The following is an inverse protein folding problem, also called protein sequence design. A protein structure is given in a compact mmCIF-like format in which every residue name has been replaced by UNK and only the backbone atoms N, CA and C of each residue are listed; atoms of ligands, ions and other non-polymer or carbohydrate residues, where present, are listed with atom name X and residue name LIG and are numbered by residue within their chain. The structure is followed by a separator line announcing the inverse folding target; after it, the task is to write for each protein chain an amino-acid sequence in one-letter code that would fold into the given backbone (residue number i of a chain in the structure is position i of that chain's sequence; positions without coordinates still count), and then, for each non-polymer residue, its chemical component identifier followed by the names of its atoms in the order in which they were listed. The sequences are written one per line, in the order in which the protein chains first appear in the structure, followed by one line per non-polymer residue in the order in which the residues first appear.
data_IF_782057942446
#
_entry.id   IF_782057942446
#
_cell.length_a   1.000
_cell.length_b   1.000
_cell.length_c   1.000
_cell.angle_alpha   90.00
_cell.angle_beta   90.00
_cell.angle_gamma   90.00
#
_symmetry.space_group_name_H-M   'P 1'
#
loop_
_entity.id
_entity.type
_entity.pdbx_description
1 polymer ?
#
# COMPACT_ATOMS: atom_id res chain seq x y z
N UNK A 1 -22.52 -37.21 -15.22
CA UNK A 1 -22.59 -35.96 -16.06
C UNK A 1 -21.52 -35.13 -14.66
N UNK A 2 -20.55 -35.26 -15.18
CA UNK A 2 -19.48 -34.51 -14.23
C UNK A 2 -18.81 -32.93 -14.81
N UNK A 3 -19.58 -32.24 -14.32
CA UNK A 3 -19.54 -30.55 -14.65
C UNK A 3 -18.00 -30.07 -14.11
N UNK A 4 -16.95 -30.13 -15.09
CA UNK A 4 -15.73 -29.64 -14.34
C UNK A 4 -16.28 -28.31 -13.81
N UNK A 5 -15.66 -27.98 -12.61
CA UNK A 5 -15.38 -26.91 -11.47
C UNK A 5 -13.87 -26.23 -11.14
N UNK A 6 -13.41 -26.22 -12.60
CA UNK A 6 -11.87 -26.35 -12.46
C UNK A 6 -11.14 -25.01 -12.93
N UNK A 7 -11.86 -24.15 -13.39
CA UNK A 7 -11.42 -22.73 -14.62
C UNK A 7 -10.99 -21.59 -13.67
N UNK A 8 -11.74 -21.28 -12.66
CA UNK A 8 -12.35 -20.04 -12.33
C UNK A 8 -11.23 -19.71 -11.00
N UNK A 9 -10.64 -20.43 -10.43
CA UNK A 9 -9.87 -19.87 -8.74
C UNK A 9 -8.50 -19.36 -9.32
N UNK A 10 -7.74 -19.73 -10.71
CA UNK A 10 -6.61 -19.20 -10.91
C UNK A 10 -6.14 -17.65 -11.00
N UNK A 11 -7.51 -17.22 -10.77
CA UNK A 11 -7.72 -15.33 -10.94
C UNK A 11 -7.18 -14.79 -9.90
N UNK A 12 -8.10 -15.71 -8.53
CA UNK A 12 -8.34 -14.60 -7.21
C UNK A 12 -6.78 -14.66 -6.44
N UNK A 13 -5.98 -15.64 -6.75
CA UNK A 13 -4.90 -15.65 -5.75
C UNK A 13 -4.00 -14.20 -6.06
N UNK A 14 -3.88 -13.68 -7.53
CA UNK A 14 -3.31 -12.42 -7.57
C UNK A 14 -3.73 -11.11 -6.82
N UNK A 15 -5.23 -11.01 -6.37
CA UNK A 15 -5.93 -9.85 -5.95
C UNK A 15 -5.51 -9.30 -5.00
N UNK A 16 -4.96 -10.31 -4.07
CA UNK A 16 -5.11 -10.50 -2.55
C UNK A 16 -4.18 -10.44 -1.49
N UNK A 17 -3.11 -10.32 -1.96
CA UNK A 17 -2.00 -9.53 -1.63
C UNK A 17 -1.47 -7.88 -1.58
N UNK A 18 -2.52 -7.19 -1.31
CA UNK A 18 -2.30 -5.53 -1.19
C UNK A 18 -1.72 -5.65 0.14
N UNK A 19 -0.11 -5.51 0.82
CA UNK A 19 -0.36 -4.96 2.06
C UNK A 19 0.39 -3.67 2.13
N UNK A 20 -0.04 -2.62 3.19
CA UNK A 20 0.85 -1.98 4.29
C UNK A 20 2.12 -1.19 4.02
N UNK A 21 2.22 -0.51 3.87
CA UNK A 21 2.64 0.83 3.90
C UNK A 21 2.88 2.10 4.83
N UNK A 22 3.29 1.06 6.76
CA UNK A 22 2.79 2.37 7.39
C UNK A 22 3.49 3.47 7.28
N UNK A 23 3.12 4.62 6.94
CA UNK A 23 3.71 6.15 6.72
C UNK A 23 4.07 6.60 8.08
N UNK A 24 5.49 6.51 8.30
CA UNK A 24 5.69 7.52 10.01
C UNK A 24 5.36 9.14 8.97
N UNK A 25 4.67 9.39 9.79
CA UNK A 25 4.64 10.99 10.12
C UNK A 25 6.07 10.87 10.78
N UNK A 26 7.04 11.81 10.67
CA UNK A 26 7.90 12.23 11.71
C UNK A 26 7.76 12.56 12.80
N UNK A 27 8.21 12.66 14.18
CA UNK A 27 7.37 12.74 15.48
C UNK A 27 8.44 14.01 15.41
N UNK A 28 7.31 15.10 14.70
CA UNK A 28 7.61 16.81 14.94
C UNK A 28 6.37 17.51 14.97
N UNK A 29 5.46 16.75 15.70
CA UNK A 29 4.22 17.63 15.64
C UNK A 29 4.48 17.58 16.88
N UNK A 30 5.06 18.02 18.19
CA UNK A 30 4.98 18.63 19.26
C UNK A 30 5.89 20.22 19.68
N UNK A 31 5.29 21.03 19.06
CA UNK A 31 5.05 22.33 19.51
C UNK A 31 5.27 23.57 18.76
N UNK A 32 3.68 23.86 18.85
CA UNK A 32 3.56 25.45 18.16
C UNK A 32 2.14 25.87 18.08
N UNK A 33 1.83 26.55 19.00
CA UNK A 33 0.23 26.98 18.87
C UNK A 33 0.54 28.27 18.23
N UNK A 34 -0.19 28.35 17.13
CA UNK A 34 -0.27 29.84 16.16
C UNK A 34 -0.94 29.21 14.92
N UNK A 35 -2.14 29.26 15.09
CA UNK A 35 -3.26 29.07 13.75
C UNK A 35 -3.30 30.39 12.96
N UNK A 36 -2.42 30.27 11.57
CA UNK A 36 -2.54 31.58 10.64
C UNK A 36 -1.56 31.93 9.55
N UNK A 37 -1.62 30.12 9.33
CA UNK A 37 -0.23 29.89 8.58
C UNK A 37 -0.41 29.63 7.05
N UNK A 38 0.26 29.92 6.45
CA UNK A 38 1.06 29.46 5.23
C UNK A 38 1.58 28.07 5.19
N UNK A 39 1.41 27.11 4.95
CA UNK A 39 1.90 25.84 5.06
C UNK A 39 3.64 25.94 4.37
N UNK A 40 4.17 25.65 5.54
CA UNK A 40 5.81 25.58 5.65
C UNK A 40 6.28 24.38 4.28
N UNK A 41 6.77 25.07 3.36
CA UNK A 41 8.05 24.21 3.05
C UNK A 41 8.40 22.81 2.89
N UNK A 42 8.68 22.52 4.46
CA UNK A 42 8.75 21.31 5.02
C UNK A 42 7.61 20.73 4.90
N UNK A 43 6.10 20.72 5.12
CA UNK A 43 5.13 20.27 5.33
C UNK A 43 4.83 19.83 3.60
N UNK A 44 5.11 20.97 2.65
CA UNK A 44 4.96 20.30 1.47
C UNK A 44 5.73 19.26 0.77
N UNK A 45 6.78 19.44 0.92
CA UNK A 45 7.62 18.14 1.62
C UNK A 45 7.33 16.96 1.68
N UNK A 46 6.58 16.70 2.94
CA UNK A 46 5.86 15.77 3.77
C UNK A 46 4.81 15.11 3.46
N UNK A 47 4.07 16.56 2.79
CA UNK A 47 2.56 15.81 2.07
C UNK A 47 2.93 15.27 0.47
N UNK A 48 3.55 16.09 0.12
CA UNK A 48 4.09 15.44 -1.50
C UNK A 48 5.03 14.12 -1.55
N UNK A 49 5.63 13.65 -0.04
CA UNK A 49 5.54 11.97 -0.31
C UNK A 49 4.84 11.46 -0.56
N UNK A 50 3.94 11.17 0.77
CA UNK A 50 2.71 10.17 0.75
C UNK A 50 1.88 10.35 -0.84
N UNK A 51 2.08 11.40 -0.93
CA UNK A 51 0.64 11.69 -2.66
C UNK A 51 1.41 11.14 -3.39
N UNK A 52 2.42 10.42 -3.48
CA UNK A 52 3.13 9.16 -4.45
C UNK A 52 2.33 7.63 -4.30
N UNK A 53 1.98 7.38 -3.44
CA UNK A 53 1.27 6.38 -2.34
C UNK A 53 0.19 6.27 -2.53
N UNK A 54 -0.57 7.53 -2.67
CA UNK A 54 -2.30 8.08 -3.03
C UNK A 54 -2.33 7.78 -3.92
N UNK A 55 -1.92 8.27 -5.15
CA UNK A 55 -2.11 7.50 -6.72
C UNK A 55 -1.85 6.14 -6.55
N UNK A 56 -1.01 5.42 -5.94
CA UNK A 56 -0.60 4.23 -6.38
C UNK A 56 -2.30 3.66 -5.65
N UNK A 57 -2.76 3.75 -4.59
CA UNK A 57 -4.07 3.03 -3.79
C UNK A 57 -5.23 3.71 -4.36
N UNK A 58 -5.18 4.71 -5.20
CA UNK A 58 -6.77 4.96 -5.76
C UNK A 58 -6.52 4.35 -7.09
N UNK A 59 -5.40 4.31 -7.75
CA UNK A 59 -5.55 3.75 -9.02
C UNK A 59 -5.81 2.14 -8.91
N UNK A 60 -5.13 1.26 -7.39
CA UNK A 60 -5.22 -0.17 -7.26
C UNK A 60 -6.45 -0.34 -7.07
N UNK A 61 -7.30 0.27 -5.95
CA UNK A 61 -8.66 0.47 -5.59
C UNK A 61 -9.50 0.27 -6.76
N UNK A 62 -9.60 1.13 -7.27
CA UNK A 62 -10.25 1.54 -8.29
C UNK A 62 -10.24 0.13 -9.61
N UNK A 63 -8.98 0.30 -10.17
CA UNK A 63 -9.01 -0.63 -11.10
C UNK A 63 -9.29 -1.95 -10.34
N UNK A 64 -9.01 -2.49 -9.30
CA UNK A 64 -9.31 -3.74 -8.80
C UNK A 64 -10.69 -4.54 -8.51
N UNK A 65 -11.44 -2.96 -8.31
CA UNK A 65 -13.10 -2.96 -7.99
C UNK A 65 -13.84 -2.91 -9.29
N UNK A 66 -13.42 -1.39 -10.23
CA UNK A 66 -14.24 -1.14 -11.00
C UNK A 66 -13.85 -1.58 -12.77
N UNK A 67 -12.55 -1.85 -12.65
CA UNK A 67 -11.53 -2.52 -14.21
C UNK A 67 -11.47 -0.55 -14.66
N UNK A 68 -11.60 0.56 -14.10
CA UNK A 68 -11.07 1.92 -14.32
C UNK A 68 -10.80 2.70 -13.31
N UNK A 69 -9.84 3.38 -13.38
CA UNK A 69 -9.48 4.31 -12.41
C UNK A 69 -9.38 5.92 -12.36
N UNK A 70 -8.85 6.91 -11.92
CA UNK A 70 -8.69 7.99 -11.77
C UNK A 70 -9.05 8.61 -13.19
N UNK A 71 -8.32 8.65 -14.52
CA UNK A 71 -8.77 9.05 -15.65
C UNK A 71 -10.94 9.17 -15.98
N UNK A 72 -11.22 8.18 -15.02
CA UNK A 72 -12.92 8.13 -15.50
C UNK A 72 -13.61 8.70 -14.32
N UNK A 73 -13.01 8.31 -12.99
CA UNK A 73 -13.92 8.62 -11.53
C UNK A 73 -13.24 10.38 -11.29
N UNK A 74 -12.11 11.05 -11.69
CA UNK A 74 -11.86 12.12 -11.27
C UNK A 74 -10.68 12.69 -11.56
N UNK A 75 -10.69 12.77 -13.11
CA UNK A 75 -9.62 13.11 -14.23
C UNK A 75 -8.79 14.58 -14.05
N UNK A 76 -9.09 15.09 -13.30
CA UNK A 76 -8.81 16.60 -13.00
C UNK A 76 -7.58 16.32 -11.84
N UNK A 77 -7.88 15.58 -10.90
CA UNK A 77 -6.84 14.96 -9.78
C UNK A 77 -5.54 14.79 -10.67
N UNK A 78 -5.78 13.81 -11.87
CA UNK A 78 -4.57 13.16 -12.41
C UNK A 78 -3.57 14.24 -13.02
N UNK A 79 -3.97 15.49 -12.84
CA UNK A 79 -2.80 16.49 -13.36
C UNK A 79 -2.61 16.75 -14.75
N UNK A 80 -3.02 15.66 -15.95
CA UNK A 80 -2.37 15.10 -17.11
C UNK A 80 -0.77 14.13 -16.79
N UNK A 81 -0.81 13.54 -15.42
CA UNK A 81 -0.11 12.34 -15.91
C UNK A 81 -0.59 11.24 -16.24
N UNK A 82 0.18 10.22 -16.78
CA UNK A 82 0.13 9.26 -17.59
C UNK A 82 -1.16 8.32 -17.15
N UNK A 83 -1.84 7.19 -17.57
CA UNK A 83 -2.46 6.17 -16.74
C UNK A 83 -1.75 4.97 -16.41
N UNK A 84 -1.96 4.12 -15.78
CA UNK A 84 -1.35 3.44 -15.27
C UNK A 84 -0.85 1.93 -15.94
N UNK A 85 0.13 1.50 -15.87
CA UNK A 85 0.72 0.31 -16.62
C UNK A 85 0.05 -1.18 -16.28
N UNK A 86 -0.94 -1.99 -16.99
CA UNK A 86 -1.15 -3.25 -16.63
C UNK A 86 -2.33 -3.14 -15.50
N UNK A 87 -2.52 -2.35 -15.13
CA UNK A 87 -4.21 -2.21 -14.35
C UNK A 87 -4.74 -3.10 -14.92
N UNK A 88 -6.05 -4.21 -14.21
CA UNK A 88 -6.90 -5.12 -14.45
C UNK A 88 -8.10 -4.78 -13.34
N UNK A 89 -8.75 -5.59 -14.07
CA UNK A 89 -10.10 -5.71 -12.46
C UNK A 89 -9.85 -7.45 -11.80
N UNK A 90 -10.04 -6.95 -10.92
CA UNK A 90 -9.81 -8.50 -10.16
C UNK A 90 -10.90 -8.87 -9.88
N UNK A 91 -10.86 -10.56 -9.75
CA UNK A 91 -12.27 -11.47 -9.58
C UNK A 91 -12.67 -11.37 -8.11
N UNK A 92 -13.39 -10.43 -7.55
CA UNK A 92 -14.10 -10.05 -6.34
C UNK A 92 -15.19 -10.84 -5.89
N UNK A 93 -15.94 -10.41 -4.66
CA UNK A 93 -17.07 -11.71 -4.57
C UNK A 93 -17.64 -10.19 -4.59
N UNK A 94 -19.13 -9.96 -4.04
CA UNK A 94 -20.07 -8.92 -4.13
C UNK A 94 -19.32 -8.02 -2.65
N UNK A 95 -19.28 -8.63 -1.61
CA UNK A 95 -18.97 -7.83 -0.58
C UNK A 95 -17.70 -7.28 -0.88
N UNK A 96 -16.81 -8.18 -1.57
CA UNK A 96 -15.10 -7.91 -1.04
C UNK A 96 -14.89 -6.39 -2.03
N UNK A 97 -15.81 -6.84 -3.55
CA UNK A 97 -15.79 -5.45 -4.63
C UNK A 97 -16.40 -4.50 -4.02
N UNK A 98 -17.50 -4.23 -3.07
CA UNK A 98 -18.18 -2.88 -2.26
C UNK A 98 -17.12 -2.02 -1.41
N UNK A 99 -16.15 -3.10 -0.87
CA UNK A 99 -15.71 -2.80 0.43
C UNK A 99 -14.19 -2.17 -0.45
N UNK A 100 -13.80 -2.79 -1.76
CA UNK A 100 -12.42 -2.45 -2.38
C UNK A 100 -13.44 -0.89 -2.71
N UNK A 101 -14.07 -0.88 -3.40
CA UNK A 101 -14.87 0.18 -4.13
C UNK A 101 -15.32 1.50 -3.11
N UNK A 102 -15.28 1.35 -1.75
CA UNK A 102 -15.53 2.44 -1.49
C UNK A 102 -14.01 2.67 -0.75
N UNK A 103 -13.19 1.86 -0.55
CA UNK A 103 -11.77 2.70 -0.44
C UNK A 103 -10.71 2.88 -1.17
N UNK A 104 -11.41 2.67 -3.04
CA UNK A 104 -11.29 3.74 -4.02
C UNK A 104 -11.91 4.96 -3.86
N UNK A 105 -12.95 5.49 -3.58
CA UNK A 105 -13.04 6.44 -3.23
C UNK A 105 -13.06 7.22 -2.62
N UNK A 106 -12.45 6.44 -1.41
CA UNK A 106 -11.95 7.36 -0.08
C UNK A 106 -10.20 7.84 -0.60
N UNK A 107 -9.48 7.20 -1.40
CA UNK A 107 -8.14 7.82 -1.67
C UNK A 107 -8.42 8.80 -2.87
N UNK A 108 -9.64 8.68 -3.31
CA UNK A 108 -9.80 10.43 -4.25
C UNK A 108 -10.43 11.10 -3.07
N UNK A 109 -10.91 11.26 -1.94
CA UNK A 109 -10.75 12.18 -1.49
C UNK A 109 -9.35 12.38 -0.69
N UNK A 110 -8.67 11.88 -0.33
CA UNK A 110 -7.23 11.99 0.42
C UNK A 110 -6.47 12.80 -0.91
N UNK A 111 -6.55 12.24 -2.09
CA UNK A 111 -5.73 13.12 -3.31
C UNK A 111 -6.48 14.62 -3.17
N UNK A 112 -7.79 14.83 -2.85
CA UNK A 112 -8.29 15.88 -2.96
C UNK A 112 -8.11 16.79 -2.00
N UNK A 113 -8.22 16.17 -0.87
CA UNK A 113 -7.35 17.13 0.30
C UNK A 113 -6.22 17.62 0.13
N UNK A 114 -5.11 16.48 -0.16
CA UNK A 114 -3.44 16.94 -0.16
C UNK A 114 -3.55 17.76 -1.46
N UNK A 115 -3.72 17.53 -2.23
CA UNK A 115 -3.72 18.47 -3.47
C UNK A 115 -4.80 20.29 -3.26
N UNK A 116 -5.77 19.97 -2.42
CA UNK A 116 -5.95 21.51 -2.19
C UNK A 116 -5.05 22.41 -0.99
N UNK A 117 -4.50 21.11 -0.13
CA UNK A 117 -3.49 22.20 1.02
C UNK A 117 -2.07 22.20 -0.05
N UNK A 118 -1.75 21.43 -0.75
CA UNK A 118 -0.32 21.60 -1.37
C UNK A 118 -0.61 21.31 -2.78
N UNK A 119 0.12 22.02 -3.41
CA UNK A 119 -0.03 21.84 -5.00
C UNK A 119 0.53 20.53 -5.40
N UNK A 120 0.98 19.73 -5.12
CA UNK A 120 1.35 18.88 -5.99
C UNK A 120 2.12 18.90 -7.27
N UNK A 121 1.71 17.47 -7.47
CA UNK A 121 2.40 17.50 -9.11
C UNK A 121 1.23 16.14 -9.79
N UNK A 122 1.71 15.85 -11.07
CA UNK A 122 0.99 15.24 -12.15
C UNK A 122 1.21 13.45 -11.50
N UNK A 123 0.21 13.29 -11.47
CA UNK A 123 0.41 11.22 -11.06
C UNK A 123 1.60 11.07 -11.97
N UNK A 124 2.55 10.40 -11.29
CA UNK A 124 3.34 9.92 -11.36
C UNK A 124 3.06 8.05 -12.55
N UNK A 125 3.61 7.86 -13.45
CA UNK A 125 3.90 6.52 -13.87
C UNK A 125 4.06 5.78 -13.43
N UNK A 126 2.67 4.66 -12.97
CA UNK A 126 2.62 3.72 -12.01
C UNK A 126 2.75 2.45 -12.97
N UNK A 127 3.36 1.10 -12.74
CA UNK A 127 3.11 -0.09 -13.03
C UNK A 127 2.25 -0.86 -11.93
N UNK A 128 1.05 -1.13 -12.47
CA UNK A 128 0.36 -2.63 -11.93
C UNK A 128 0.11 -3.60 -12.47
N UNK A 129 1.00 -4.06 -13.57
CA UNK A 129 1.07 -5.64 -14.15
C UNK A 129 1.43 -6.15 -13.65
N UNK A 130 2.40 -6.29 -12.36
CA UNK A 130 3.79 -7.47 -11.41
C UNK A 130 2.63 -7.79 -10.54
N UNK A 131 2.44 -9.38 -10.16
CA UNK A 131 2.22 -10.29 -9.28
C UNK A 131 3.09 -10.08 -8.29
N UNK A 132 3.56 -9.05 -8.25
CA UNK A 132 3.92 -8.83 -6.50
C UNK A 132 3.36 -7.29 -6.52
N UNK A 133 1.70 -6.95 -6.95
CA UNK A 133 1.59 -6.57 -6.79
C UNK A 133 0.59 -6.94 -5.34
N UNK A 134 0.67 -7.61 -4.46
CA UNK A 134 -0.67 -8.17 -3.82
C UNK A 134 0.09 -7.67 -2.51
N UNK A 135 0.87 -7.10 -2.08
CA UNK A 135 1.51 -6.40 -1.03
C UNK A 135 2.03 -4.98 -0.51
N UNK A 136 1.38 -4.54 -1.55
CA UNK A 136 1.60 -2.90 -0.98
C UNK A 136 0.27 -2.18 -0.67
N UNK A 137 -0.47 -2.09 0.47
CA UNK A 137 -1.10 -1.27 1.05
C UNK A 137 -0.84 -0.87 2.70
N UNK A 138 -0.20 0.72 2.16
CA UNK A 138 -0.24 1.43 3.92
C UNK A 138 -0.63 2.24 4.30
N UNK A 139 -1.50 2.57 5.05
CA UNK A 139 -1.57 3.83 5.49
C UNK A 139 -1.67 4.77 5.61
N UNK A 140 -2.47 6.00 5.23
CA UNK A 140 -2.68 7.14 6.26
C UNK A 140 -3.32 7.17 7.43
N UNK A 141 -2.66 7.73 8.12
CA UNK A 141 -3.22 7.56 9.75
C UNK A 141 -4.51 7.56 10.07
N UNK A 142 -5.62 6.85 10.01
CA UNK A 142 -6.62 6.98 10.50
C UNK A 142 -7.66 5.78 9.57
N UNK A 143 -8.11 6.30 8.44
CA UNK A 143 -8.58 5.27 7.33
C UNK A 143 -7.78 4.35 7.04
N UNK A 144 -6.89 4.56 6.20
CA UNK A 144 -6.11 3.17 6.28
C UNK A 144 -5.67 2.50 6.81
N UNK A 145 -5.52 2.87 8.77
CA UNK A 145 -5.46 1.92 9.66
C UNK A 145 -6.74 1.02 9.53
N UNK A 146 -8.17 1.55 9.29
CA UNK A 146 -8.95 0.79 8.75
C UNK A 146 -9.24 -0.03 8.17
N UNK A 147 -8.52 0.59 6.72
CA UNK A 147 -8.61 -0.03 5.53
C UNK A 147 -7.82 -1.58 5.44
N UNK A 148 -6.64 -1.33 6.51
CA UNK A 148 -5.35 -2.71 6.61
C UNK A 148 -6.35 -3.30 7.43
N UNK A 149 -6.89 -2.51 8.89
CA UNK A 149 -7.32 -3.72 9.52
C UNK A 149 -9.08 -4.63 8.69
N UNK A 150 -9.43 -4.29 7.94
CA UNK A 150 -10.24 -4.83 7.44
C UNK A 150 -9.87 -6.14 6.32
N UNK A 151 -9.08 -5.42 5.21
CA UNK A 151 -7.90 -6.33 4.53
C UNK A 151 -7.68 -7.29 5.72
N UNK A 152 -6.84 -6.86 6.28
CA UNK A 152 -6.20 -8.26 7.71
C UNK A 152 -7.11 -8.72 8.11
N UNK A 153 -8.36 -8.45 8.39
CA UNK A 153 -9.62 -9.29 9.13
C UNK A 153 -10.27 -10.35 7.86
N UNK A 154 -10.35 -9.91 6.83
CA UNK A 154 -10.57 -10.92 5.77
C UNK A 154 -9.37 -11.77 5.34
N UNK A 155 -8.28 -11.58 5.74
CA UNK A 155 -7.37 -12.52 5.15
C UNK A 155 -6.82 -13.46 6.36
N UNK A 156 -7.10 -12.96 7.54
CA UNK A 156 -7.31 -13.99 9.22
C UNK A 156 -7.92 -14.88 8.80
N UNK A 157 -9.06 -14.69 8.26
CA UNK A 157 -10.38 -15.19 8.41
C UNK A 157 -10.01 -16.48 7.20
N UNK A 158 -9.48 -16.48 6.25
CA UNK A 158 -8.68 -17.14 5.16
C UNK A 158 -7.39 -17.72 5.84
N UNK A 159 -6.57 -17.49 6.31
CA UNK A 159 -5.28 -17.93 7.08
C UNK A 159 -5.02 -19.00 6.48
N UNK A 160 -5.81 -20.13 6.43
CA UNK A 160 -5.24 -21.79 6.37
C UNK A 160 -5.98 -22.18 5.03
N UNK A 161 -6.56 -21.25 3.73
CA UNK A 161 -6.77 -21.31 2.68
C UNK A 161 -5.55 -21.17 1.92
N UNK A 162 -5.81 -22.63 1.06
CA UNK A 162 -4.12 -22.32 0.00
C UNK A 162 -4.64 -21.51 -1.10
N UNK A 163 -3.18 -20.35 -1.43
CA UNK A 163 -3.22 -20.05 -2.60
C UNK A 163 -2.53 -20.12 -3.68
N UNK A 164 -3.48 -20.53 -4.45
CA UNK A 164 -3.44 -21.25 -6.09
C UNK A 164 -2.37 -19.85 -7.27
N UNK A 165 -1.50 -20.42 -7.68
CA UNK A 165 -0.93 -21.91 -8.15
C UNK A 165 0.54 -22.09 -7.27
N UNK A 166 0.26 -21.56 -6.03
CA UNK A 166 2.07 -21.34 -5.06
C UNK A 166 1.85 -22.55 -4.21
N UNK A 167 0.45 -23.09 -3.70
CA UNK A 167 0.10 -24.17 -2.77
C UNK A 167 0.85 -24.18 -1.26
N UNK A 168 0.97 -22.60 -1.09
CA UNK A 168 0.95 -22.17 0.41
C UNK A 168 -0.28 -21.74 0.82
N UNK A 169 -0.46 -21.49 2.64
CA UNK A 169 -1.54 -20.63 2.90
C UNK A 169 -1.94 -19.53 2.66
N UNK A 170 -2.51 -18.84 3.01
CA UNK A 170 -2.68 -17.06 2.98
C UNK A 170 -1.46 -16.45 4.15
N UNK A 171 -1.73 -16.79 5.06
CA UNK A 171 -1.02 -17.17 6.32
C UNK A 171 0.69 -17.22 5.40
N UNK A 172 0.94 -18.21 5.33
CA UNK A 172 2.73 -18.46 5.06
C UNK A 172 2.88 -17.22 3.86
N UNK A 173 2.10 -17.15 2.97
CA UNK A 173 2.05 -16.41 1.79
C UNK A 173 2.17 -14.91 2.28
N UNK A 174 1.32 -14.28 3.38
CA UNK A 174 1.45 -12.93 4.15
C UNK A 174 3.16 -12.31 4.86
N UNK A 175 3.38 -14.06 5.39
CA UNK A 175 4.76 -13.91 6.24
C UNK A 175 5.81 -13.88 5.01
N UNK A 176 5.95 -14.08 3.81
CA UNK A 176 7.04 -14.07 2.70
C UNK A 176 7.09 -12.84 2.34
N UNK A 177 5.77 -12.22 1.88
CA UNK A 177 5.77 -11.07 1.66
C UNK A 177 6.24 -9.87 3.05
N UNK A 178 5.93 -10.47 4.19
CA UNK A 178 6.81 -9.26 6.01
C UNK A 178 8.39 -9.52 5.59
N UNK A 179 8.53 -10.70 5.12
CA UNK A 179 10.14 -10.91 4.87
C UNK A 179 10.86 -10.60 3.66
N UNK A 180 10.01 -10.69 2.16
CA UNK A 180 10.68 -9.03 1.50
C UNK A 180 10.66 -8.38 1.73
N UNK A 181 9.84 -7.38 2.41
CA UNK A 181 9.78 -6.36 2.59
C UNK A 181 11.25 -6.31 3.80
N UNK A 182 11.45 -6.66 4.76
CA UNK A 182 12.65 -6.68 5.19
C UNK A 182 13.58 -6.76 4.71
N UNK A 183 13.61 -7.67 3.59
CA UNK A 183 14.85 -7.65 2.63
C UNK A 183 15.00 -6.91 1.99
N UNK A 184 14.18 -5.88 1.08
CA UNK A 184 13.85 -4.67 0.42
C UNK A 184 14.56 -3.94 1.32
N UNK A 185 13.79 -3.70 2.21
CA UNK A 185 14.00 -2.47 3.57
C UNK A 185 15.32 -2.05 4.08
N UNK A 186 16.01 -3.62 3.88
CA UNK A 186 17.33 -3.72 5.22
C UNK A 186 17.27 -2.85 6.35
N UNK A 187 16.40 -3.12 7.15
CA UNK A 187 16.46 -2.45 8.62
C UNK A 187 15.96 -3.52 9.16
N UNK A 188 15.63 -3.90 10.85
CA UNK A 188 15.44 -4.62 11.84
C UNK A 188 13.98 -5.35 10.66
N UNK A 189 13.82 -6.85 11.37
CA UNK A 189 13.39 -7.34 11.13
C UNK A 189 11.83 -7.36 11.83
N UNK A 190 10.97 -6.29 10.87
CA UNK A 190 9.44 -6.36 11.38
C UNK A 190 8.45 -7.36 10.72
N UNK A 191 7.91 -8.29 12.10
CA UNK A 191 6.82 -9.11 11.79
C UNK A 191 5.42 -8.67 11.40
N UNK A 192 5.13 -8.43 10.34
CA UNK A 192 3.85 -7.91 9.60
C UNK A 192 3.24 -9.72 9.18
N UNK A 193 3.42 -10.25 9.75
CA UNK A 193 2.26 -11.52 9.43
C UNK A 193 1.58 -11.39 9.68
N UNK A 194 0.26 -12.29 9.31
CA UNK A 194 -1.07 -13.14 9.97
C UNK A 194 -1.01 -13.52 11.05
N UNK A 195 -0.05 -13.81 11.16
CA UNK A 195 0.67 -14.95 12.11
C UNK A 195 1.81 -15.27 12.71
N UNK A 196 2.14 -14.97 13.33
CA UNK A 196 3.54 -14.58 14.57
C UNK A 196 3.77 -15.45 15.28
N UNK A 197 5.29 -15.99 15.40
CA UNK A 197 5.26 -16.39 17.33
C UNK A 197 4.72 -16.01 18.16
N UNK A 198 4.57 -16.31 19.16
CA UNK A 198 3.77 -16.19 20.30
C UNK A 198 4.65 -14.86 21.07
N UNK A 199 5.96 -15.12 21.59
CA UNK A 199 6.49 -14.13 21.96
C UNK A 199 6.52 -12.74 21.57
N UNK A 200 5.98 -12.70 20.48
CA UNK A 200 6.22 -11.32 19.29
C UNK A 200 4.91 -10.99 18.67
N UNK A 201 3.95 -11.48 19.26
CA UNK A 201 2.27 -11.52 19.06
C UNK A 201 1.93 -10.42 20.39
N UNK A 202 0.68 -10.02 20.64
CA UNK A 202 0.25 -8.90 21.79
C UNK A 202 0.56 -9.52 22.47
N UNK A 203 1.42 -8.72 23.78
CA UNK A 203 1.76 -8.97 25.23
C UNK A 203 2.79 -10.50 25.09
N UNK A 204 2.89 -10.74 23.84
CA UNK A 204 3.57 -12.08 23.86
C UNK A 204 2.89 -13.35 24.29
N UNK A 205 1.52 -13.29 24.00
CA UNK A 205 0.35 -13.83 24.67
C UNK A 205 -0.46 -14.69 23.45
N UNK A 206 -0.41 -14.11 22.13
CA UNK A 206 -1.56 -14.64 21.53
C UNK A 206 -0.12 -15.03 20.04
N UNK A 207 -0.35 -15.64 18.75
CA UNK A 207 0.01 -15.21 17.87
C UNK A 207 -0.49 -14.89 15.92
N UNK A 208 -1.60 -14.39 16.67
CA UNK A 208 -2.80 -14.02 15.98
C UNK A 208 -2.32 -12.46 15.59
N UNK A 209 -2.32 -12.11 14.21
CA UNK A 209 -1.70 -10.85 13.95
C UNK A 209 -2.24 -9.75 13.30
N UNK A 210 -3.45 -9.40 13.51
CA UNK A 210 -4.61 -9.15 12.59
C UNK A 210 -4.21 -7.61 12.38
N UNK A 211 -3.61 -7.06 13.63
CA UNK A 211 -3.48 -5.81 13.20
C UNK A 211 -1.62 -5.81 13.52
N UNK A 212 -1.00 -5.82 12.65
CA UNK A 212 0.59 -5.49 12.48
C UNK A 212 1.41 -4.55 13.30
N UNK A 213 1.58 -5.12 14.91
CA UNK A 213 2.32 -4.26 16.03
C UNK A 213 3.58 -5.10 15.64
N UNK A 214 4.36 -4.49 17.15
CA UNK A 214 5.59 -4.72 17.72
C UNK A 214 4.97 -5.01 18.92
N UNK A 215 5.65 -5.67 19.97
CA UNK A 215 5.77 -6.37 21.25
C UNK A 215 5.14 -5.31 22.12
N UNK A 216 5.04 -3.69 21.70
CA UNK A 216 4.41 -2.91 22.54
C UNK A 216 3.01 -2.48 21.76
N UNK A 217 2.57 -2.84 20.93
CA UNK A 217 1.54 -3.08 20.39
C UNK A 217 1.38 -1.40 19.12
N UNK A 218 2.52 -1.20 18.94
CA UNK A 218 2.71 0.23 18.23
C UNK A 218 2.94 -0.31 17.01
N UNK A 219 2.29 0.00 15.68
CA UNK A 219 2.84 0.07 14.31
C UNK A 219 4.43 0.34 14.10
N UNK A 220 4.66 -0.58 12.70
CA UNK A 220 5.82 -0.29 12.84
C UNK A 220 6.15 0.46 11.93
N UNK A 221 7.37 1.39 12.27
CA UNK A 221 7.60 2.61 11.12
C UNK A 221 9.12 2.16 10.75
N UNK A 222 9.01 3.19 8.96
CA UNK A 222 9.90 2.90 7.91
C UNK A 222 10.56 4.73 7.33
N UNK A 223 11.11 4.70 7.43
CA UNK A 223 12.15 5.77 6.41
C UNK A 223 11.22 6.00 5.63
N UNK A 224 11.48 6.85 4.82
CA UNK A 224 11.16 7.52 3.33
C UNK A 224 12.28 6.16 1.90
N UNK A 225 13.26 6.48 2.68
CA UNK A 225 14.87 5.59 2.43
C UNK A 225 14.18 3.91 2.25
N UNK A 226 13.43 3.54 3.10
CA UNK A 226 13.34 2.06 3.51
C UNK A 226 11.84 1.92 2.49
N UNK A 227 11.00 2.58 2.34
CA UNK A 227 10.02 2.85 1.79
C UNK A 227 10.11 2.76 0.21
N UNK A 228 10.67 3.73 0.34
CA UNK A 228 11.51 3.71 -2.03
C UNK A 228 12.09 2.12 -2.01
N UNK A 229 12.80 1.74 -1.33
CA UNK A 229 13.59 0.62 -1.41
C UNK A 229 12.51 -0.40 -1.43
N UNK A 230 11.62 -0.70 -0.85
CA UNK A 230 10.44 -2.06 -0.89
C UNK A 230 9.73 -1.28 -2.03
N UNK A 231 9.24 -0.14 -2.68
CA UNK A 231 7.82 0.16 -3.79
C UNK A 231 9.00 0.13 -5.38
N UNK A 232 10.07 0.42 -4.68
CA UNK A 232 11.23 0.13 -6.60
C UNK A 232 11.31 -1.21 -6.71
N UNK A 233 11.20 -2.35 -5.79
CA UNK A 233 11.42 -3.23 -5.59
C UNK A 233 12.63 -4.08 -5.82
N UNK A 234 13.91 -3.13 -5.87
CA UNK A 234 14.96 -3.43 -5.89
C UNK A 234 15.95 -3.16 -4.52
N UNK A 235 15.54 -3.23 -3.46
CA UNK A 235 16.04 -2.81 -2.19
C UNK A 235 17.37 -1.30 -2.64
N UNK A 236 17.01 -0.46 -2.82
CA UNK A 236 17.63 0.80 -3.97
C UNK A 236 17.00 2.08 -4.02
N UNK A 237 16.83 2.60 -2.86
CA UNK A 237 16.19 4.01 -2.90
C UNK A 237 16.74 4.67 -4.19
N UNK A 238 17.67 4.44 -4.61
CA UNK A 238 17.99 5.37 -6.00
C UNK A 238 17.99 4.82 -6.97
N UNK A 239 17.29 3.47 -7.26
CA UNK A 239 17.10 3.16 -8.10
C UNK A 239 15.68 3.44 -8.76
N UNK A 240 15.18 3.91 -9.79
CA UNK A 240 13.60 3.74 -10.05
C UNK A 240 13.34 2.30 -10.74
N UNK A 241 12.00 1.47 -10.25
CA UNK A 241 11.58 0.25 -10.80
C UNK A 241 10.75 0.04 -10.06
N UNK A 242 10.48 -1.12 -9.86
CA UNK A 242 9.09 -1.58 -9.45
C UNK A 242 7.66 -1.12 -9.90
N UNK A 243 6.94 -0.82 -8.80
CA UNK A 243 5.51 0.01 -9.26
C UNK A 243 6.01 1.60 -9.51
N UNK A 244 7.20 1.79 -9.43
CA UNK A 244 7.76 3.25 -9.78
C UNK A 244 8.84 3.08 -10.98
N UNK A 245 8.42 2.76 -12.22
CA UNK A 245 9.62 2.41 -13.45
C UNK A 245 9.86 3.61 -13.78
N UNK A 246 9.65 5.05 -13.43
CA UNK A 246 10.32 6.38 -13.74
C UNK A 246 10.99 6.99 -12.08
N UNK A 247 10.82 6.17 -11.57
CA UNK A 247 10.77 7.15 -9.59
C UNK A 247 9.75 7.73 -9.52
N UNK A 248 9.86 7.61 -8.40
CA UNK A 248 8.32 8.04 -7.16
C UNK A 248 8.62 10.01 -7.57
N UNK A 249 8.02 10.41 -7.22
CA UNK A 249 7.92 12.29 -7.58
C UNK A 249 7.69 13.10 -5.83
N UNK A 250 7.93 14.35 -6.16
CA UNK A 250 8.09 15.27 -4.87
C UNK A 250 9.58 14.96 -4.42
N UNK A 251 10.06 16.28 -3.54
CA UNK A 251 11.27 16.30 -3.17
C UNK A 251 12.05 15.44 -3.11
N UNK A 252 11.66 15.29 -1.69
CA UNK A 252 11.66 13.85 -1.07
C UNK A 252 12.44 12.59 -1.28
N UNK A 253 11.37 12.54 -2.62
CA UNK A 253 11.67 11.23 -3.13
C UNK A 253 12.66 11.41 -4.05
N UNK A 254 12.76 12.21 -5.03
CA UNK A 254 14.00 13.38 -6.29
C UNK A 254 15.06 13.02 -5.32
N UNK A 255 14.84 13.93 -4.19
CA UNK A 255 16.65 13.20 -3.90
C UNK A 255 17.42 11.99 -3.71
N UNK A 256 16.63 10.87 -3.26
CA UNK A 256 17.58 9.68 -3.53
C UNK A 256 17.76 9.34 -4.74
N UNK A 257 17.11 9.53 -6.28
CA UNK A 257 17.02 9.30 -7.45
C UNK A 257 18.38 9.62 -7.81
N UNK A 258 19.36 9.11 -8.29
CA UNK A 258 20.58 9.39 -8.61
C UNK A 258 20.09 10.43 -10.20
N UNK A 259 20.89 11.12 -10.02
CA UNK A 259 20.33 12.02 -11.72
C UNK A 259 21.63 11.18 -13.02
N UNK A 260 20.68 10.73 -13.69
CA UNK A 260 21.14 10.04 -15.03
C UNK A 260 21.38 10.94 -16.04
#
# INVERSE_FOLDING_TARGET
MSMSMSSHMGSMASSIVAFVLVLLLPKYLANNNNIGSSVLNSDVDLLEFPLNLEFLETEFFLYGALGYGLDRVAPHLTKGGPSPVGATKANLDNITADIITQFGFQEVGHLRAIQHTVKGFPRPLLNLSSSVFAGLLAGLLGVESGQDAVIRALLYERKEMTVEPYNITVAEFTERISELRNRLGRTDVTDEGLVVPIDLGAEGKVSGNVLSANQDSLSYGRTPAEILRIVYGNGNERVAGGFFPKGANGRIARSYLVSS
#
